data_IF_317714077675
#
_entry.id   IF_317714077675
#
_cell.length_a   1.000
_cell.length_b   1.000
_cell.length_c   1.000
_cell.angle_alpha   90.00
_cell.angle_beta   90.00
_cell.angle_gamma   90.00
#
_symmetry.space_group_name_H-M   'P 1'
#
loop_
_entity.id
_entity.type
_entity.pdbx_description
1 polymer ?
#
# COMPACT_ATOMS: atom_id res chain seq x y z
N UNK A 1 21.48 53.73 12.01
CA UNK A 1 21.36 53.20 13.46
C UNK A 1 20.57 51.47 14.03
N UNK A 2 21.66 50.97 14.37
CA UNK A 2 22.20 50.25 14.39
C UNK A 2 21.48 49.56 15.72
N UNK A 3 20.26 48.34 15.73
CA UNK A 3 20.43 47.46 16.55
C UNK A 3 20.43 45.70 16.19
N UNK A 4 21.53 45.17 16.81
CA UNK A 4 21.80 43.98 17.03
C UNK A 4 20.61 43.25 18.15
N UNK A 5 19.88 42.72 17.98
CA UNK A 5 19.80 41.58 19.25
C UNK A 5 19.69 40.42 18.91
N UNK A 6 20.78 39.18 19.36
CA UNK A 6 21.25 38.03 19.24
C UNK A 6 20.59 37.11 20.15
N UNK A 7 20.12 36.03 20.18
CA UNK A 7 19.51 34.70 21.14
C UNK A 7 20.16 34.30 21.99
N UNK A 8 20.01 34.26 23.22
CA UNK A 8 20.70 33.66 24.38
C UNK A 8 21.25 32.11 24.15
N UNK A 9 22.25 31.71 24.34
CA UNK A 9 22.93 30.06 24.22
C UNK A 9 21.89 29.69 25.54
N UNK A 10 21.56 28.58 25.21
CA UNK A 10 21.50 27.95 26.47
C UNK A 10 22.29 26.50 26.96
N UNK A 11 22.60 26.71 27.75
CA UNK A 11 24.16 25.80 28.69
C UNK A 11 23.18 24.57 28.34
N UNK A 12 24.20 23.37 28.42
CA UNK A 12 24.22 22.09 28.37
C UNK A 12 24.73 21.95 30.14
N UNK A 13 24.37 20.94 30.82
CA UNK A 13 24.87 20.51 31.60
C UNK A 13 24.47 19.85 32.82
N UNK A 14 24.52 18.68 32.90
CA UNK A 14 23.98 17.16 33.37
C UNK A 14 25.07 15.93 32.87
N UNK A 15 26.50 16.03 32.84
CA UNK A 15 26.78 14.95 33.02
C UNK A 15 26.83 13.63 33.89
N UNK A 16 26.89 12.06 34.00
CA UNK A 16 26.53 11.01 34.47
C UNK A 16 26.69 11.21 36.20
N UNK A 17 25.95 10.31 36.89
CA UNK A 17 26.73 9.79 38.21
C UNK A 17 26.82 8.39 38.16
N UNK A 18 28.31 8.20 38.46
CA UNK A 18 29.14 6.53 38.34
C UNK A 18 28.36 5.17 38.97
N UNK A 19 28.16 4.50 38.66
CA UNK A 19 28.58 3.12 39.21
C UNK A 19 28.64 3.05 40.96
N UNK A 20 28.59 1.92 41.38
CA UNK A 20 28.81 1.02 42.80
C UNK A 20 27.65 0.58 43.63
N UNK A 21 27.75 -0.40 43.38
CA UNK A 21 27.17 -1.21 44.48
C UNK A 21 27.16 -2.29 44.24
N UNK A 22 28.29 -3.40 44.30
CA UNK A 22 28.42 -5.03 44.56
C UNK A 22 28.10 -5.46 45.64
N UNK A 23 26.73 -6.29 45.73
CA UNK A 23 26.58 -6.47 47.18
C UNK A 23 26.91 -7.81 47.01
N UNK A 24 28.16 -8.36 47.53
CA UNK A 24 28.41 -9.44 47.75
C UNK A 24 27.13 -10.78 48.86
N UNK A 25 27.05 -11.65 48.13
CA UNK A 25 26.23 -12.79 49.03
C UNK A 25 27.01 -13.98 49.17
N UNK A 26 27.38 -14.06 50.54
CA UNK A 26 27.90 -14.81 51.39
C UNK A 26 27.81 -16.70 50.51
N UNK A 27 28.74 -17.50 50.14
CA UNK A 27 28.49 -19.17 50.13
C UNK A 27 28.15 -19.48 51.52
N UNK A 28 27.26 -20.03 51.48
CA UNK A 28 27.27 -21.07 52.52
C UNK A 28 26.80 -22.45 51.80
N UNK A 29 27.47 -23.60 52.38
CA UNK A 29 27.65 -24.74 51.75
C UNK A 29 26.68 -25.36 52.55
N UNK A 30 26.14 -26.38 51.85
CA UNK A 30 25.39 -27.62 52.36
C UNK A 30 25.69 -28.83 51.84
N UNK A 31 26.80 -29.20 52.07
CA UNK A 31 27.14 -30.59 51.09
C UNK A 31 25.20 -31.10 52.01
N UNK A 32 25.22 -32.62 51.08
CA UNK A 32 24.39 -33.32 51.24
C UNK A 32 24.31 -34.47 50.46
N UNK A 33 25.23 -35.72 51.26
CA UNK A 33 25.22 -37.14 50.45
C UNK A 33 24.47 -37.26 49.57
N UNK A 34 24.78 -38.57 48.50
CA UNK A 34 23.88 -38.92 47.99
C UNK A 34 23.41 -40.01 48.48
N UNK A 35 22.15 -40.32 48.45
CA UNK A 35 21.27 -41.42 48.57
C UNK A 35 21.05 -42.16 47.50
N UNK A 36 21.47 -43.34 47.56
CA UNK A 36 21.33 -44.50 46.67
C UNK A 36 19.98 -44.87 46.33
N UNK A 37 19.10 -44.23 45.32
CA UNK A 37 17.92 -44.79 44.95
C UNK A 37 18.05 -44.28 43.49
N UNK A 38 18.76 -44.67 42.85
CA UNK A 38 18.25 -44.71 41.42
C UNK A 38 17.12 -45.45 41.10
N UNK A 39 16.05 -44.91 41.12
CA UNK A 39 15.25 -45.38 39.97
C UNK A 39 15.47 -46.07 38.65
N UNK A 40 15.23 -47.26 38.12
CA UNK A 40 16.04 -47.79 36.95
C UNK A 40 15.48 -47.10 36.01
N UNK A 41 15.96 -46.56 35.25
CA UNK A 41 15.71 -45.68 34.01
C UNK A 41 15.09 -46.74 33.16
N UNK A 42 14.05 -46.40 32.54
CA UNK A 42 13.54 -47.11 31.70
C UNK A 42 14.59 -46.41 30.30
N UNK A 43 15.33 -47.09 29.71
CA UNK A 43 15.46 -47.14 28.77
C UNK A 43 15.00 -47.06 27.30
N UNK A 44 14.43 -45.89 26.35
CA UNK A 44 13.99 -46.33 25.60
C UNK A 44 14.71 -47.12 24.58
N UNK A 45 14.26 -47.91 24.58
CA UNK A 45 14.96 -48.85 23.09
C UNK A 45 14.93 -47.70 21.93
N UNK A 46 16.08 -47.60 21.32
CA UNK A 46 15.36 -46.36 20.08
C UNK A 46 15.09 -45.21 19.81
N UNK A 47 15.50 -44.29 20.11
CA UNK A 47 15.55 -42.74 20.17
C UNK A 47 14.98 -42.87 18.71
N UNK A 48 15.75 -43.24 17.55
CA UNK A 48 16.02 -43.66 16.28
C UNK A 48 14.11 -43.98 15.27
N UNK A 49 13.16 -44.58 16.38
CA UNK A 49 12.10 -45.34 15.66
C UNK A 49 10.82 -44.28 16.33
N UNK A 50 10.91 -43.10 17.23
CA UNK A 50 10.35 -42.34 17.48
C UNK A 50 9.84 -41.28 16.38
N UNK A 51 10.89 -41.62 15.49
CA UNK A 51 10.95 -40.33 14.40
C UNK A 51 10.51 -40.36 13.23
N UNK A 52 9.84 -41.78 12.93
CA UNK A 52 8.89 -41.95 11.70
C UNK A 52 7.62 -41.79 12.08
N UNK A 53 7.34 -40.65 11.04
CA UNK A 53 5.75 -40.77 10.97
C UNK A 53 5.05 -41.53 10.74
N UNK A 54 4.05 -41.91 11.31
CA UNK A 54 3.60 -43.85 11.26
C UNK A 54 2.88 -43.06 10.47
N UNK A 55 3.30 -43.47 8.82
CA UNK A 55 2.63 -43.22 7.60
C UNK A 55 1.56 -44.10 7.38
N UNK A 56 1.42 -44.75 8.24
CA UNK A 56 0.11 -46.44 7.05
C UNK A 56 -1.31 -46.09 8.44
N UNK A 57 -1.14 -45.16 9.16
CA UNK A 57 -2.92 -44.68 9.33
C UNK A 57 -3.64 -43.65 8.98
N UNK A 58 -5.02 -43.43 8.91
CA UNK A 58 -5.68 -42.46 8.59
C UNK A 58 -4.80 -41.07 8.29
N UNK A 59 -4.53 -40.94 9.38
CA UNK A 59 -4.28 -39.94 10.05
C UNK A 59 -2.73 -39.53 9.34
N UNK A 60 -2.17 -40.30 9.05
CA UNK A 60 -0.60 -40.16 8.39
C UNK A 60 -1.00 -39.86 7.10
N UNK A 61 -1.92 -40.60 6.31
CA UNK A 61 -2.28 -40.59 4.61
C UNK A 61 -2.93 -38.86 4.56
N UNK A 62 -3.73 -38.40 5.41
CA UNK A 62 -4.34 -37.19 5.50
C UNK A 62 -2.87 -36.05 5.91
N UNK A 63 -1.88 -36.34 6.36
CA UNK A 63 -0.92 -35.36 7.07
C UNK A 63 -0.46 -35.39 5.90
N UNK A 64 0.67 -36.47 4.79
CA UNK A 64 1.30 -36.49 3.68
C UNK A 64 0.32 -35.89 3.00
N UNK A 65 -0.85 -35.73 2.45
CA UNK A 65 -1.87 -35.53 1.39
C UNK A 65 -1.82 -33.77 1.77
N UNK A 66 -1.61 -33.34 3.22
CA UNK A 66 -2.29 -31.96 2.81
C UNK A 66 -0.73 -31.38 3.13
N UNK A 67 0.61 -31.97 3.26
CA UNK A 67 1.97 -31.21 3.26
C UNK A 67 1.91 -31.67 1.48
N UNK A 68 1.63 -32.71 0.65
CA UNK A 68 2.03 -32.13 -0.78
C UNK A 68 1.23 -31.47 -1.62
N UNK A 69 0.19 -30.84 -0.65
CA UNK A 69 -1.03 -29.94 -1.12
C UNK A 69 -0.41 -28.15 -0.63
N UNK A 70 0.14 -28.45 0.19
CA UNK A 70 1.49 -27.14 0.71
C UNK A 70 2.72 -26.90 0.32
N UNK A 71 3.06 -28.03 -0.22
CA UNK A 71 4.30 -28.29 -1.27
C UNK A 71 3.71 -27.57 -2.53
N UNK A 72 2.89 -28.05 -3.19
CA UNK A 72 2.09 -28.03 -4.72
C UNK A 72 1.99 -26.30 -4.73
N UNK A 73 1.09 -25.69 -3.59
CA UNK A 73 0.70 -24.49 -3.64
C UNK A 73 1.92 -23.70 -3.39
N UNK A 74 3.07 -23.61 -2.56
CA UNK A 74 4.80 -23.16 -2.60
C UNK A 74 5.36 -23.75 -3.83
N UNK A 75 4.96 -23.90 -4.49
CA UNK A 75 5.63 -24.22 -6.22
C UNK A 75 4.97 -23.33 -6.95
N UNK A 76 3.58 -23.43 -6.55
CA UNK A 76 3.26 -22.67 -7.89
C UNK A 76 2.86 -20.74 -7.32
N UNK A 77 3.16 -20.99 -5.97
CA UNK A 77 3.76 -19.33 -5.43
C UNK A 77 5.03 -19.07 -6.14
N UNK A 78 5.79 -19.57 -5.42
CA UNK A 78 7.30 -19.52 -6.49
C UNK A 78 7.43 -19.55 -7.95
N UNK A 79 6.33 -19.73 -8.69
CA UNK A 79 6.58 -19.97 -10.08
C UNK A 79 5.60 -18.92 -10.28
N UNK A 80 4.27 -18.21 -9.78
CA UNK A 80 3.71 -17.01 -10.31
C UNK A 80 5.26 -15.83 -9.70
N UNK A 81 5.49 -16.02 -8.31
CA UNK A 81 6.22 -14.98 -7.85
C UNK A 81 7.92 -14.51 -9.36
N UNK A 82 8.06 -15.92 -9.57
CA UNK A 82 8.87 -16.00 -10.54
C UNK A 82 7.89 -15.32 -12.15
N UNK A 83 7.34 -15.68 -12.35
CA UNK A 83 6.93 -14.63 -13.40
C UNK A 83 7.25 -13.46 -14.21
N UNK A 84 7.37 -13.03 -15.17
CA UNK A 84 7.36 -11.81 -15.06
C UNK A 84 6.30 -11.06 -15.49
N UNK A 85 6.27 -10.18 -14.78
CA UNK A 85 4.94 -9.07 -14.62
C UNK A 85 5.31 -7.89 -15.96
N UNK A 86 6.65 -7.52 -16.15
CA UNK A 86 6.86 -5.84 -16.89
C UNK A 86 7.51 -6.29 -17.39
N UNK A 87 8.28 -5.25 -18.34
CA UNK A 87 9.32 -5.09 -18.82
C UNK A 87 9.59 -3.37 -18.75
N UNK A 88 10.68 -3.04 -17.70
CA UNK A 88 10.89 -1.46 -17.17
C UNK A 88 12.23 -1.31 -17.99
N UNK A 89 12.54 0.31 -18.44
CA UNK A 89 13.48 1.00 -19.14
C UNK A 89 13.38 2.24 -18.31
N UNK A 90 14.21 2.68 -17.88
CA UNK A 90 14.95 4.43 -17.31
C UNK A 90 15.26 4.84 -18.43
N UNK A 91 14.66 6.38 -18.27
CA UNK A 91 14.86 7.80 -19.43
C UNK A 91 15.95 8.51 -17.88
N UNK A 92 16.55 9.48 -18.56
CA UNK A 92 17.45 10.33 -18.05
C UNK A 92 17.13 11.83 -17.97
N UNK A 93 15.69 12.17 -18.93
CA UNK A 93 15.05 13.43 -19.06
C UNK A 93 13.54 13.47 -18.98
N UNK A 94 13.25 14.19 -18.50
CA UNK A 94 11.48 14.31 -18.59
C UNK A 94 11.33 14.22 -20.28
N UNK A 95 11.78 14.94 -20.95
CA UNK A 95 11.52 14.77 -22.48
C UNK A 95 11.68 13.31 -23.45
N UNK A 96 12.93 12.56 -22.66
CA UNK A 96 12.85 11.36 -23.36
C UNK A 96 11.61 10.02 -23.09
N UNK A 97 11.19 10.16 -21.81
CA UNK A 97 10.17 9.83 -21.44
C UNK A 97 8.90 9.84 -21.62
N UNK A 98 8.45 11.18 -22.41
CA UNK A 98 7.17 12.33 -22.87
C UNK A 98 7.34 11.25 -24.25
N UNK A 99 8.50 11.40 -24.62
CA UNK A 99 8.50 10.74 -26.42
C UNK A 99 8.36 9.18 -26.58
N UNK A 100 8.76 8.61 -25.09
CA UNK A 100 8.56 7.32 -25.14
C UNK A 100 6.92 6.97 -25.01
N UNK A 101 6.44 7.74 -23.87
CA UNK A 101 4.78 7.23 -23.64
C UNK A 101 4.14 7.97 -25.44
N UNK A 102 4.82 8.71 -25.58
CA UNK A 102 3.90 8.89 -27.48
C UNK A 102 4.29 7.41 -28.30
N UNK A 103 5.33 7.08 -28.27
CA UNK A 103 5.54 6.07 -29.07
C UNK A 103 5.01 4.50 -28.54
N UNK A 104 4.79 4.30 -27.18
CA UNK A 104 4.09 3.29 -26.71
C UNK A 104 2.57 3.47 -27.13
N UNK A 105 1.55 4.45 -27.14
CA UNK A 105 1.00 4.96 -27.46
C UNK A 105 0.28 4.38 -28.48
N UNK A 106 1.51 5.16 -29.84
CA UNK A 106 0.99 5.22 -31.17
C UNK A 106 1.10 3.83 -31.62
N UNK A 107 1.99 3.06 -31.21
CA UNK A 107 2.53 1.80 -31.68
C UNK A 107 1.14 0.52 -30.75
N UNK A 108 0.62 1.16 -29.94
CA UNK A 108 -0.79 0.31 -30.05
C UNK A 108 -0.75 -0.17 -28.49
N UNK A 109 0.17 0.00 -27.71
CA UNK A 109 0.09 -0.43 -26.20
C UNK A 109 -0.75 0.15 -25.53
N UNK A 110 -1.73 -0.52 -24.33
CA UNK A 110 -2.24 -0.16 -23.53
C UNK A 110 -2.63 -0.25 -21.89
N UNK A 111 -1.37 -1.46 -21.48
CA UNK A 111 -0.69 -1.64 -20.72
C UNK A 111 0.76 -0.94 -20.21
N UNK A 112 0.70 0.26 -20.06
CA UNK A 112 1.88 0.76 -19.63
C UNK A 112 1.82 1.70 -18.79
N UNK A 113 3.04 2.00 -17.75
CA UNK A 113 2.89 3.24 -16.84
C UNK A 113 4.43 3.44 -16.58
N UNK A 114 4.17 5.01 -16.33
CA UNK A 114 5.59 5.77 -16.21
C UNK A 114 5.18 6.52 -15.02
N UNK A 115 6.63 6.18 -14.44
CA UNK A 115 7.05 6.92 -13.17
C UNK A 115 7.97 7.52 -13.26
N UNK A 116 7.67 8.66 -12.02
CA UNK A 116 8.68 10.24 -12.29
C UNK A 116 8.89 10.90 -10.72
N UNK A 117 9.61 11.28 -10.86
CA UNK A 117 9.72 11.90 -9.78
C UNK A 117 9.41 13.10 -9.83
N UNK A 118 8.47 13.96 -10.62
CA UNK A 118 7.67 15.16 -10.43
C UNK A 118 7.29 15.06 -11.57
N UNK A 119 6.25 15.85 -11.64
CA UNK A 119 4.96 15.55 -12.55
C UNK A 119 5.67 16.28 -14.04
N UNK A 120 5.33 15.37 -14.65
CA UNK A 120 5.77 16.05 -15.85
C UNK A 120 4.74 16.32 -16.77
N UNK A 121 4.63 18.09 -17.32
CA UNK A 121 3.32 18.62 -17.89
C UNK A 121 2.95 17.93 -19.03
N UNK A 122 1.69 17.23 -19.20
CA UNK A 122 1.64 16.62 -20.77
C UNK A 122 1.54 15.11 -20.54
N UNK A 123 2.13 14.50 -19.58
CA UNK A 123 2.25 12.87 -20.23
C UNK A 123 1.12 12.20 -19.69
N UNK A 124 0.01 12.28 -18.87
CA UNK A 124 -1.33 11.52 -19.38
C UNK A 124 -1.55 11.72 -20.45
N UNK A 125 -1.70 13.09 -21.56
CA UNK A 125 -2.15 13.07 -22.65
C UNK A 125 -0.95 12.08 -23.59
N UNK A 126 0.32 12.12 -23.52
CA UNK A 126 1.33 10.89 -24.58
C UNK A 126 0.91 9.96 -23.68
N UNK A 127 0.84 9.78 -23.01
CA UNK A 127 -0.18 7.88 -22.64
C UNK A 127 -1.18 7.59 -23.06
N UNK A 128 -1.91 8.66 -23.81
CA UNK A 128 -3.24 8.50 -23.92
C UNK A 128 -4.49 8.05 -23.13
N UNK A 129 -4.40 8.72 -21.89
CA UNK A 129 -5.00 7.85 -20.27
C UNK A 129 -6.35 9.24 -20.47
N UNK A 130 -7.20 8.56 -20.44
CA UNK A 130 -8.78 8.99 -20.59
C UNK A 130 -8.79 9.64 -18.80
N UNK A 131 -10.02 10.91 -19.34
CA UNK A 131 -9.81 11.67 -17.63
C UNK A 131 -10.51 10.63 -17.06
N UNK A 132 -10.64 10.99 -15.36
CA UNK A 132 -10.82 10.05 -14.42
C UNK A 132 -12.26 10.41 -14.28
N UNK A 133 -13.26 9.48 -13.66
CA UNK A 133 -15.00 10.06 -13.24
C UNK A 133 -14.69 10.35 -12.21
N UNK A 134 -14.43 10.33 -11.36
CA UNK A 134 -13.79 11.02 -9.82
C UNK A 134 -15.03 12.41 -9.58
N UNK A 135 -14.70 13.25 -10.94
CA UNK A 135 -15.58 14.54 -10.52
C UNK A 135 -17.01 14.26 -10.90
N UNK A 136 -17.42 13.36 -11.91
CA UNK A 136 -19.08 13.15 -11.96
C UNK A 136 -19.25 12.25 -10.54
N UNK A 137 -18.50 11.62 -10.20
CA UNK A 137 -19.01 11.13 -8.77
C UNK A 137 -19.19 11.83 -7.79
N UNK A 138 -18.50 12.97 -7.43
CA UNK A 138 -18.14 13.50 -6.15
C UNK A 138 -19.23 14.70 -6.41
N UNK A 139 -19.41 15.17 -7.86
CA UNK A 139 -21.17 15.71 -8.00
C UNK A 139 -21.77 15.47 -7.52
N UNK A 140 -22.09 13.50 -8.18
CA UNK A 140 -23.43 13.11 -7.73
C UNK A 140 -24.04 12.69 -6.18
N UNK A 141 -22.60 12.60 -6.03
CA UNK A 141 -22.51 13.00 -4.38
C UNK A 141 -22.77 13.99 -3.56
N UNK A 142 -22.12 15.17 -3.81
CA UNK A 142 -22.81 16.22 -3.62
C UNK A 142 -24.33 16.90 -3.78
N UNK A 143 -24.90 16.55 -4.85
CA UNK A 143 -26.23 16.57 -5.26
C UNK A 143 -27.01 15.77 -4.57
N UNK A 144 -26.62 14.75 -4.00
CA UNK A 144 -27.27 13.43 -2.82
C UNK A 144 -27.23 13.95 -1.23
N UNK A 145 -26.55 14.85 -1.49
CA UNK A 145 -26.04 15.64 0.03
C UNK A 145 -26.83 16.12 -0.01
N UNK A 146 -27.08 17.34 -1.10
CA UNK A 146 -28.32 18.61 -1.02
C UNK A 146 -29.43 18.17 -1.14
N UNK A 147 -29.57 17.28 -1.98
CA UNK A 147 -31.47 16.42 -1.99
C UNK A 147 -32.17 16.23 -0.82
N UNK A 148 -30.69 15.23 -0.06
CA UNK A 148 -31.07 14.71 1.39
C UNK A 148 -31.15 15.88 2.73
N UNK A 149 -30.68 17.15 2.46
CA UNK A 149 -30.68 18.39 3.22
C UNK A 149 -32.35 19.10 3.02
N UNK A 150 -32.69 19.27 1.79
CA UNK A 150 -33.71 19.64 1.32
C UNK A 150 -34.71 19.00 2.21
N UNK A 151 -34.84 17.19 1.77
CA UNK A 151 -35.91 16.17 2.34
C UNK A 151 -36.36 16.44 3.64
N UNK A 152 -34.72 16.61 4.21
CA UNK A 152 -34.85 16.46 6.11
C UNK A 152 -35.31 17.68 6.55
N UNK A 153 -35.00 19.20 6.22
CA UNK A 153 -35.42 20.08 6.47
C UNK A 153 -37.15 20.30 6.12
N UNK A 154 -37.40 19.79 4.92
CA UNK A 154 -38.72 19.82 4.44
C UNK A 154 -39.33 19.06 5.17
N UNK A 155 -39.06 17.62 5.59
CA UNK A 155 -39.77 16.82 6.76
C UNK A 155 -40.13 17.04 8.25
N UNK A 156 -38.85 17.91 8.94
CA UNK A 156 -38.88 18.06 9.92
C UNK A 156 -39.77 19.51 10.46
N UNK A 157 -39.83 20.21 9.52
CA UNK A 157 -40.43 21.31 9.49
C UNK A 157 -41.60 21.45 9.45
N UNK A 158 -42.42 20.32 8.52
CA UNK A 158 -43.95 20.44 8.18
C UNK A 158 -44.79 19.30 8.81
N UNK A 159 -44.03 18.36 9.16
CA UNK A 159 -44.88 16.89 9.65
C UNK A 159 -43.59 16.47 11.17
N UNK A 160 -42.89 16.50 10.99
CA UNK A 160 -42.37 16.07 12.68
C UNK A 160 -42.49 17.03 13.62
N UNK A 161 -41.89 18.40 13.46
CA UNK A 161 -42.26 19.52 14.09
C UNK A 161 -42.75 20.46 13.84
N UNK A 162 -43.69 20.91 13.33
CA UNK A 162 -44.48 22.26 12.51
C UNK A 162 -44.51 23.29 13.58
N UNK A 163 -43.31 24.00 14.22
CA UNK A 163 -43.33 25.39 15.19
C UNK A 163 -44.02 26.65 14.37
N UNK A 164 -45.32 27.13 14.58
CA UNK A 164 -45.31 28.72 13.29
C UNK A 164 -45.19 29.71 14.55
N UNK A 165 -43.80 29.99 14.64
CA UNK A 165 -43.96 31.18 15.73
C UNK A 165 -44.11 33.30 14.90
N UNK A 166 -44.44 33.93 14.96
CA UNK A 166 -44.49 35.19 14.73
C UNK A 166 -45.17 35.02 12.94
N UNK A 167 -45.90 34.46 12.48
CA UNK A 167 -45.89 34.46 11.43
C UNK A 167 -44.98 33.97 10.07
N UNK A 168 -44.08 33.21 10.87
CA UNK A 168 -42.90 32.67 10.01
C UNK A 168 -43.35 31.61 8.90
N UNK A 169 -43.07 31.74 7.38
CA UNK A 169 -43.45 30.76 6.79
C UNK A 169 -43.52 29.30 7.12
N UNK A 170 -44.20 28.06 6.30
CA UNK A 170 -44.10 26.73 7.57
C UNK A 170 -42.93 25.85 6.91
N UNK A 171 -42.54 26.11 5.66
CA UNK A 171 -40.87 25.93 5.28
C UNK A 171 -40.08 27.23 5.24
N UNK A 172 -38.81 27.09 5.94
CA UNK A 172 -38.43 28.55 5.99
C UNK A 172 -36.89 28.29 5.76
N UNK A 173 -36.80 27.69 4.05
CA UNK A 173 -35.73 27.32 3.71
C UNK A 173 -34.08 28.34 3.98
N UNK A 174 -34.61 29.87 3.75
CA UNK A 174 -33.10 30.24 3.70
C UNK A 174 -32.62 30.34 5.18
N UNK A 175 -33.53 29.74 6.51
CA UNK A 175 -32.68 29.67 7.74
C UNK A 175 -31.81 28.48 7.96
N UNK A 176 -31.91 27.26 6.20
CA UNK A 176 -31.42 26.05 6.89
C UNK A 176 -30.22 26.01 5.35
N UNK A 177 -30.19 27.29 4.95
CA UNK A 177 -29.23 27.28 4.09
C UNK A 177 -27.56 26.66 3.94
N UNK A 178 -27.00 26.73 5.73
CA UNK A 178 -25.79 26.49 6.11
C UNK A 178 -25.99 25.20 6.06
N UNK A 179 -27.28 24.44 6.82
CA UNK A 179 -27.14 23.01 6.73
C UNK A 179 -26.71 22.59 4.96
N UNK A 180 -27.73 22.87 4.31
CA UNK A 180 -27.72 22.24 2.87
C UNK A 180 -26.43 22.90 2.25
N UNK A 181 -25.52 23.23 2.86
CA UNK A 181 -23.99 23.82 2.13
C UNK A 181 -23.52 22.56 3.10
N UNK A 182 -23.32 22.44 4.10
CA UNK A 182 -22.85 21.67 5.22
C UNK A 182 -22.83 20.11 4.80
N UNK A 183 -24.23 19.83 4.46
CA UNK A 183 -24.38 18.15 3.69
C UNK A 183 -23.94 18.05 2.29
N UNK A 184 -24.19 19.41 1.93
CA UNK A 184 -23.40 19.35 -0.08
C UNK A 184 -21.67 18.52 0.46
N UNK A 185 -21.08 19.73 0.77
CA UNK A 185 -19.59 19.48 0.99
C UNK A 185 -19.59 18.10 1.75
N UNK A 186 -20.49 17.59 3.25
CA UNK A 186 -19.87 16.75 3.55
C UNK A 186 -19.57 15.35 2.50
N UNK A 187 -21.26 15.08 1.80
CA UNK A 187 -21.47 14.12 0.91
C UNK A 187 -20.27 14.69 -0.25
N UNK A 188 -20.04 15.09 -0.89
CA UNK A 188 -18.85 15.29 -2.11
C UNK A 188 -17.46 15.04 -1.58
N UNK A 189 -17.34 15.20 -0.12
CA UNK A 189 -16.05 15.32 0.60
C UNK A 189 -16.00 13.32 0.78
N UNK A 190 -16.96 12.73 1.07
CA UNK A 190 -17.00 11.77 1.58
C UNK A 190 -16.96 10.47 0.07
N UNK A 191 -17.50 11.03 -0.55
CA UNK A 191 -17.47 10.54 -2.35
C UNK A 191 -16.29 10.64 -2.75
N UNK A 192 -15.42 11.90 -2.70
CA UNK A 192 -13.94 12.14 -2.88
C UNK A 192 -13.28 10.90 -2.44
N UNK A 193 -13.42 10.77 -1.33
CA UNK A 193 -12.50 10.04 -0.36
C UNK A 193 -12.55 8.93 -0.63
N UNK A 194 -13.71 8.18 -0.47
CA UNK A 194 -13.65 6.64 -0.75
C UNK A 194 -13.58 6.48 -1.88
N UNK A 195 -14.10 7.31 -3.24
CA UNK A 195 -14.10 7.35 -4.76
C UNK A 195 -12.51 7.19 -4.89
N UNK A 196 -11.74 7.71 -4.55
CA UNK A 196 -10.21 7.88 -4.55
C UNK A 196 -9.96 6.54 -4.02
N UNK A 197 -9.98 5.70 -2.92
CA UNK A 197 -9.80 4.67 -2.64
C UNK A 197 -10.55 3.21 -3.09
N UNK A 198 -11.20 3.42 -3.71
CA UNK A 198 -12.49 2.67 -4.46
C UNK A 198 -11.43 2.43 -6.49
N UNK A 199 -11.58 3.81 -6.56
CA UNK A 199 -10.97 3.96 -8.09
C UNK A 199 -8.99 3.39 -8.25
N UNK A 200 -8.70 3.95 -7.17
CA UNK A 200 -7.12 3.69 -7.02
C UNK A 200 -6.79 2.40 -6.58
N UNK A 201 -8.00 1.31 -5.97
CA UNK A 201 -7.58 0.14 -5.99
C UNK A 201 -7.08 0.16 -4.29
N UNK A 202 -6.75 0.94 -3.84
CA UNK A 202 -6.39 1.50 -2.45
C UNK A 202 -6.94 0.34 -1.63
N UNK A 203 -5.94 0.33 0.13
CA UNK A 203 -5.14 -0.26 -0.11
C UNK A 203 -3.81 -1.16 -0.89
N UNK A 204 -2.78 -0.74 -1.80
CA UNK A 204 -1.72 -1.44 -2.22
C UNK A 204 -0.66 -1.84 -1.66
N UNK A 205 -0.01 -2.58 -0.91
CA UNK A 205 1.38 -2.43 -0.04
C UNK A 205 2.47 -2.78 -0.77
N UNK A 206 1.91 -3.48 -2.10
CA UNK A 206 3.47 -4.11 -2.87
C UNK A 206 2.78 -3.84 -4.03
N UNK A 207 3.69 -3.78 -4.70
CA UNK A 207 4.03 -3.35 -6.68
C UNK A 207 4.98 -3.65 -6.76
N UNK A 208 4.57 -5.11 -8.15
CA UNK A 208 5.78 -6.20 -8.96
C UNK A 208 7.06 -4.77 -9.35
N UNK A 209 6.69 -3.66 -9.29
CA UNK A 209 7.92 -2.63 -10.07
C UNK A 209 9.23 -2.38 -8.65
N UNK A 210 8.43 -2.56 -7.69
CA UNK A 210 9.29 -2.33 -6.57
C UNK A 210 10.53 -3.43 -6.82
N UNK A 211 10.56 -4.23 -7.16
CA UNK A 211 11.49 -5.51 -7.39
C UNK A 211 12.81 -4.96 -8.09
N UNK A 212 12.47 -4.07 -9.11
CA UNK A 212 13.40 -3.50 -9.87
C UNK A 212 14.27 -2.79 -8.92
N UNK A 213 15.96 -3.14 -8.95
CA UNK A 213 17.00 -2.64 -8.10
C UNK A 213 17.67 -1.06 -8.19
N UNK A 214 16.85 -0.65 -9.28
CA UNK A 214 17.12 1.01 -9.47
C UNK A 214 15.76 1.50 -9.71
N UNK A 215 14.69 0.94 -9.03
CA UNK A 215 13.23 1.92 -8.82
C UNK A 215 13.36 2.98 -7.82
N UNK A 216 13.72 2.77 -7.02
CA UNK A 216 14.07 3.60 -5.67
C UNK A 216 14.16 5.21 -6.28
N UNK A 217 14.88 4.98 -7.69
CA UNK A 217 15.58 6.61 -8.65
C UNK A 217 14.05 7.40 -8.83
N UNK A 218 13.39 5.83 -9.04
CA UNK A 218 11.86 6.81 -9.52
C UNK A 218 10.95 7.68 -8.43
N UNK A 219 11.74 7.95 -7.67
CA UNK A 219 11.41 9.27 -6.20
C UNK A 219 12.97 10.29 -6.30
N UNK A 220 13.32 10.15 -6.61
CA UNK A 220 14.64 10.53 -6.75
C UNK A 220 15.47 11.47 -8.11
N UNK A 221 16.08 11.09 -9.08
CA UNK A 221 16.54 11.68 -9.95
C UNK A 221 16.07 10.50 -11.60
N UNK A 222 15.38 9.29 -11.42
CA UNK A 222 15.46 8.75 -12.69
C UNK A 222 13.47 8.62 -13.48
N UNK A 223 13.30 8.71 -14.51
CA UNK A 223 12.41 8.33 -14.78
C UNK A 223 12.03 6.93 -15.88
N UNK A 224 10.85 6.16 -14.86
CA UNK A 224 10.88 4.62 -15.57
C UNK A 224 9.45 4.46 -16.29
N UNK A 225 9.64 3.87 -17.43
CA UNK A 225 8.32 3.27 -17.80
C UNK A 225 8.20 1.28 -17.62
N UNK A 226 7.21 1.15 -17.49
CA UNK A 226 6.91 -0.24 -17.09
C UNK A 226 5.94 -0.51 -18.01
N UNK A 227 6.10 -1.67 -19.07
CA UNK A 227 5.38 -2.39 -20.12
C UNK A 227 4.99 -3.73 -19.06
N UNK A 228 3.39 -3.64 -19.04
CA UNK A 228 2.57 -5.21 -18.15
C UNK A 228 3.14 -6.02 -19.59
N UNK A 229 3.49 -7.25 -18.87
CA UNK A 229 3.58 -8.71 -19.95
C UNK A 229 2.07 -8.96 -20.15
N UNK A 230 0.83 -8.37 -19.25
CA UNK A 230 -0.49 -8.47 -19.67
C UNK A 230 -1.32 -7.79 -20.90
N UNK A 231 -0.45 -7.26 -21.50
CA UNK A 231 -0.70 -5.99 -22.74
C UNK A 231 -0.88 -6.86 -23.79
N UNK A 232 -1.97 -6.90 -24.50
CA UNK A 232 -2.58 -8.00 -25.83
C UNK A 232 -1.39 -7.82 -26.86
N UNK A 233 -0.51 -6.53 -26.63
CA UNK A 233 0.10 -6.27 -27.43
C UNK A 233 1.50 -6.55 -26.90
N UNK A 234 2.03 -7.04 -25.93
CA UNK A 234 3.15 -7.34 -25.57
C UNK A 234 3.90 -8.47 -26.16
N UNK A 235 4.97 -8.30 -26.69
CA UNK A 235 6.18 -9.41 -26.93
C UNK A 235 7.18 -8.49 -26.49
N UNK A 236 8.25 -9.91 -26.00
CA UNK A 236 9.06 -9.63 -25.10
C UNK A 236 10.64 -8.69 -25.90
N UNK A 237 10.59 -9.32 -27.66
CA UNK A 237 11.50 -9.07 -28.14
C UNK A 237 11.14 -7.85 -29.18
N UNK A 238 9.72 -7.71 -29.17
CA UNK A 238 9.62 -6.46 -29.81
C UNK A 238 9.47 -5.26 -28.69
N UNK A 239 8.88 -5.42 -28.03
CA UNK A 239 8.45 -4.18 -26.77
C UNK A 239 10.12 -3.72 -26.36
N UNK A 240 11.23 -4.84 -26.10
CA UNK A 240 12.64 -4.86 -25.47
C UNK A 240 13.51 -3.77 -26.83
N UNK A 241 12.96 -4.25 -28.21
CA UNK A 241 13.47 -3.56 -29.32
C UNK A 241 12.82 -2.19 -29.48
N UNK A 242 11.78 -1.64 -29.36
CA UNK A 242 10.25 -0.27 -28.93
C UNK A 242 11.53 0.44 -27.92
N UNK A 243 11.72 -0.05 -27.32
CA UNK A 243 12.11 0.51 -25.72
C UNK A 243 13.54 0.72 -26.23
N UNK A 244 13.96 0.32 -26.61
CA UNK A 244 15.91 0.77 -26.96
C UNK A 244 16.14 1.98 -27.87
N UNK A 245 14.96 1.90 -28.92
CA UNK A 245 14.99 2.69 -30.04
C UNK A 245 14.25 4.14 -29.54
N UNK A 246 13.31 3.98 -28.72
CA UNK A 246 12.93 4.95 -28.04
C UNK A 246 14.00 5.61 -26.87
N UNK A 247 15.70 5.59 -26.97
CA UNK A 247 16.30 5.50 -25.73
C UNK A 247 16.38 5.14 -24.14
N UNK A 248 15.31 3.78 -24.25
CA UNK A 248 15.17 3.60 -22.93
C UNK A 248 16.86 2.67 -22.42
N UNK A 249 17.36 3.03 -21.51
CA UNK A 249 18.51 2.56 -20.55
C UNK A 249 18.23 1.56 -19.51
N UNK A 250 19.34 0.40 -19.36
CA UNK A 250 18.90 -0.77 -18.65
C UNK A 250 17.79 -1.53 -18.33
N UNK A 251 16.90 -1.68 -19.43
CA UNK A 251 15.82 -2.39 -19.90
C UNK A 251 15.97 -3.70 -18.55
N UNK A 252 15.15 -4.56 -17.96
CA UNK A 252 15.14 -5.26 -17.61
C UNK A 252 13.57 -5.95 -17.20
N UNK A 253 13.27 -7.07 -16.66
CA UNK A 253 12.38 -7.69 -16.48
C UNK A 253 11.55 -7.48 -14.96
N UNK A 254 10.87 -7.39 -14.68
CA UNK A 254 10.45 -7.53 -13.13
C UNK A 254 9.66 -8.52 -13.04
N UNK A 255 9.72 -9.56 -11.93
CA UNK A 255 8.84 -10.65 -11.40
C UNK A 255 7.69 -10.06 -10.48
N UNK A 256 6.59 -10.55 -10.76
CA UNK A 256 5.67 -10.44 -9.94
C UNK A 256 5.86 -10.61 -8.33
#
# INVERSE_FOLDING_TARGET
MQRDSDPPSRKRSGEPASAEEAGELKDSDRESQPGDDEPQGFVPKDEAEYDKPHAEGPHGKAALGLERKLEHRAEEAAAAASAPYALMGYFSTPADIYHACEALRDAGYSRFDAHTPFPVHGLEKAMGLKPTPLPWLVLGGGATGLVSAILLAWYTQLHDYPLIISGKPSFSYQAFIPIFFELTVLFAALTCFFGLFALGRLPSFFHPTMTHPSFPRATDDAFFISVEVSDPKFDATETRSLLQRVGAQGIREVSS
#
